data_IF_969159426763
#
_entry.id   IF_969159426763
#
_cell.length_a   1.000
_cell.length_b   1.000
_cell.length_c   1.000
_cell.angle_alpha   90.00
_cell.angle_beta   90.00
_cell.angle_gamma   90.00
#
_symmetry.space_group_name_H-M   'P 1'
#
loop_
_entity.id
_entity.type
_entity.pdbx_description
1 polymer ?
#
# COMPACT_ATOMS: atom_id res chain seq x y z
N UNK A 1 -11.70 -15.88 -13.80
CA UNK A 1 -12.20 -15.51 -12.66
C UNK A 1 -11.99 -14.83 -12.34
N UNK A 2 -12.28 -14.02 -11.40
CA UNK A 2 -11.64 -12.60 -11.08
C UNK A 2 -10.76 -13.12 -9.94
N UNK A 3 -9.10 -12.38 -9.83
CA UNK A 3 -8.31 -12.65 -9.21
C UNK A 3 -8.84 -12.12 -7.69
N UNK A 4 -8.16 -12.52 -6.46
CA UNK A 4 -8.01 -11.74 -5.48
C UNK A 4 -7.07 -11.37 -4.91
N UNK A 5 -6.97 -10.20 -4.49
CA UNK A 5 -5.93 -8.77 -4.18
C UNK A 5 -5.85 -8.92 -2.63
N UNK A 6 -4.48 -8.71 -2.45
CA UNK A 6 -4.05 -8.38 -1.11
C UNK A 6 -2.85 -6.96 -1.63
N UNK A 7 -3.56 -5.72 -1.43
CA UNK A 7 -2.59 -4.89 -1.34
C UNK A 7 -1.61 -4.55 -0.12
N UNK A 8 -0.43 -4.85 -0.21
CA UNK A 8 0.25 -4.30 1.37
C UNK A 8 0.78 -2.36 0.50
N UNK A 9 1.11 -2.01 1.26
CA UNK A 9 1.65 -0.78 1.72
C UNK A 9 2.56 -0.82 3.01
N UNK A 10 3.88 -0.55 2.43
CA UNK A 10 5.09 0.04 3.72
C UNK A 10 5.56 1.33 3.66
N UNK A 11 4.87 2.00 4.92
CA UNK A 11 4.93 3.07 4.50
C UNK A 11 6.37 4.00 4.76
N UNK A 12 6.43 4.90 4.02
CA UNK A 12 7.48 5.43 3.97
C UNK A 12 8.87 4.72 3.13
N UNK A 13 8.36 3.38 2.75
CA UNK A 13 9.82 2.77 2.21
C UNK A 13 9.98 3.72 0.55
N UNK A 14 12.06 3.88 0.34
CA UNK A 14 12.38 4.05 -0.80
C UNK A 14 12.60 2.89 -1.35
N UNK A 15 12.80 2.91 -2.60
CA UNK A 15 13.24 1.53 -3.53
C UNK A 15 14.31 1.48 -3.09
N UNK A 16 15.58 2.06 -2.67
CA UNK A 16 16.48 2.07 -2.51
C UNK A 16 16.80 1.43 -1.22
N UNK A 17 16.43 2.07 -0.27
CA UNK A 17 15.92 1.46 1.51
C UNK A 17 15.71 -0.62 1.00
N UNK A 18 14.33 -0.35 0.33
CA UNK A 18 13.85 -1.90 0.22
C UNK A 18 15.24 -2.86 -0.62
N UNK A 19 15.97 -2.56 -1.52
CA UNK A 19 16.90 -2.91 -2.01
C UNK A 19 18.13 -3.41 -1.02
N UNK A 20 18.09 -2.71 -0.25
CA UNK A 20 19.87 -2.72 0.41
C UNK A 20 19.75 -2.59 1.98
N UNK A 21 18.65 -3.15 2.49
CA UNK A 21 18.04 -3.17 3.94
C UNK A 21 18.85 -4.92 4.07
N UNK A 22 19.55 -5.64 3.26
CA UNK A 22 19.95 -6.65 3.48
C UNK A 22 19.12 -7.92 4.12
N UNK A 23 17.78 -7.85 3.58
CA UNK A 23 16.73 -8.73 3.77
C UNK A 23 17.06 -9.71 2.10
N UNK A 24 17.13 -10.79 1.87
CA UNK A 24 17.15 -11.57 0.83
C UNK A 24 16.30 -11.98 -0.09
N UNK A 25 14.70 -11.62 0.73
CA UNK A 25 13.78 -11.74 0.37
C UNK A 25 13.35 -10.32 -1.19
N UNK A 26 13.48 -9.27 -1.00
CA UNK A 26 13.38 -8.43 -1.62
C UNK A 26 13.99 -8.26 -2.76
N UNK A 27 15.31 -9.19 -3.42
CA UNK A 27 15.37 -9.59 -4.33
C UNK A 27 14.94 -10.88 -5.45
N UNK A 28 14.33 -11.53 -4.54
CA UNK A 28 13.65 -13.07 -4.36
C UNK A 28 12.13 -12.74 -5.00
N UNK A 29 11.61 -11.48 -4.13
CA UNK A 29 10.75 -10.88 -4.84
C UNK A 29 10.13 -10.26 -5.87
N UNK A 30 11.19 -8.82 -6.46
CA UNK A 30 11.37 -8.38 -7.53
C UNK A 30 11.58 -9.17 -9.10
N UNK A 31 12.87 -10.84 -8.49
CA UNK A 31 12.82 -11.60 -9.53
C UNK A 31 11.70 -12.27 -9.96
N UNK A 32 10.58 -12.77 -9.04
CA UNK A 32 9.51 -13.27 -9.14
C UNK A 32 7.80 -12.53 -9.89
N UNK A 33 8.63 -11.01 -9.65
CA UNK A 33 7.62 -9.91 -10.33
C UNK A 33 7.48 -8.85 -11.38
N UNK A 34 6.64 -8.24 -11.36
CA UNK A 34 6.54 -7.45 -12.52
C UNK A 34 6.57 -6.40 -11.36
N UNK A 35 7.89 -5.24 -11.89
CA UNK A 35 7.90 -4.17 -10.50
C UNK A 35 8.31 -3.08 -11.51
N UNK A 36 8.58 -1.74 -10.84
CA UNK A 36 9.27 -0.38 -10.80
C UNK A 36 9.48 -0.34 -9.55
N UNK A 37 10.62 0.43 -9.81
CA UNK A 37 11.65 1.32 -8.52
C UNK A 37 11.19 2.28 -8.97
N UNK A 38 10.75 3.31 -9.61
CA UNK A 38 10.76 4.61 -9.83
C UNK A 38 9.03 5.00 -10.44
N UNK A 39 8.56 4.33 -9.52
CA UNK A 39 6.75 4.81 -9.54
C UNK A 39 6.51 6.02 -8.94
N UNK A 40 5.63 6.96 -8.90
CA UNK A 40 5.73 8.27 -8.18
C UNK A 40 4.56 8.08 -7.63
N UNK A 41 4.66 8.86 -6.65
CA UNK A 41 3.50 9.55 -5.60
C UNK A 41 3.07 10.82 -6.03
N UNK A 42 2.19 11.28 -5.27
CA UNK A 42 1.63 12.89 -5.48
C UNK A 42 2.18 13.75 -4.54
N UNK A 43 2.04 14.95 -4.93
CA UNK A 43 2.22 15.98 -3.91
C UNK A 43 1.01 17.06 -3.32
N UNK A 44 1.05 16.65 -1.88
CA UNK A 44 1.93 16.33 -1.25
C UNK A 44 2.43 14.93 -0.78
N UNK A 45 3.85 14.80 -0.70
CA UNK A 45 4.18 13.10 -0.64
C UNK A 45 4.30 12.77 1.05
N UNK A 46 3.05 12.97 1.55
CA UNK A 46 2.32 13.03 3.13
C UNK A 46 1.77 11.54 2.94
N UNK A 47 1.49 11.05 4.18
CA UNK A 47 0.76 9.78 4.21
C UNK A 47 -0.33 9.93 4.06
N UNK A 48 -1.52 10.44 4.67
CA UNK A 48 -2.95 10.62 4.13
C UNK A 48 -3.14 10.91 3.10
N UNK A 49 -2.83 12.32 2.35
CA UNK A 49 -3.10 12.63 1.16
C UNK A 49 -2.33 11.69 -0.20
N UNK A 50 -1.74 10.62 -0.56
CA UNK A 50 -0.88 9.49 -1.08
C UNK A 50 -1.78 8.54 -1.02
N UNK A 51 -2.42 7.66 0.52
CA UNK A 51 -3.25 7.03 0.41
C UNK A 51 -4.96 7.32 -0.48
N UNK A 52 -5.13 8.42 0.18
CA UNK A 52 -6.29 9.15 -0.51
C UNK A 52 -6.27 9.24 -1.95
N UNK A 53 -5.35 9.80 -2.93
CA UNK A 53 -4.61 9.37 -4.04
C UNK A 53 -4.61 7.95 -4.46
N UNK A 54 -4.37 7.29 -4.05
CA UNK A 54 -3.77 5.65 -3.89
C UNK A 54 -5.65 5.27 -3.80
N UNK A 55 -5.94 5.31 -3.05
CA UNK A 55 -7.79 4.66 -3.38
C UNK A 55 -8.37 5.27 -3.49
N UNK A 56 -8.47 6.78 -4.03
CA UNK A 56 -9.41 7.44 -5.10
C UNK A 56 -9.07 7.81 -6.77
N UNK A 57 -7.43 7.23 -7.04
CA UNK A 57 -7.05 7.30 -7.77
C UNK A 57 -7.05 8.96 -8.79
N UNK A 58 -7.02 9.64 -7.67
CA UNK A 58 -6.62 11.11 -8.18
C UNK A 58 -5.82 12.11 -7.41
N UNK A 59 -5.49 13.05 -7.98
CA UNK A 59 -4.34 14.03 -7.31
C UNK A 59 -5.20 14.90 -6.12
N UNK A 60 -4.17 15.42 -5.42
CA UNK A 60 -4.73 15.74 -3.80
C UNK A 60 -5.70 17.11 -4.09
N UNK A 61 -5.30 17.92 -5.15
CA UNK A 61 -6.32 18.55 -5.51
C UNK A 61 -7.57 18.57 -5.72
N UNK A 62 -7.89 17.35 -5.94
CA UNK A 62 -9.67 16.95 -6.38
C UNK A 62 -9.95 16.54 -5.44
N UNK A 63 -9.25 15.20 -4.05
CA UNK A 63 -10.10 14.56 -2.98
C UNK A 63 -9.85 15.84 -1.80
N UNK A 64 -9.22 16.61 -1.92
CA UNK A 64 -8.78 17.86 -0.94
C UNK A 64 -8.89 18.06 0.19
N UNK A 65 -7.69 16.11 0.65
CA UNK A 65 -6.64 16.04 1.58
C UNK A 65 -5.89 16.72 1.37
N UNK A 66 -4.88 17.22 2.09
CA UNK A 66 -3.23 17.77 1.74
C UNK A 66 -3.06 17.77 2.83
N UNK A 67 -3.38 16.54 3.98
CA UNK A 67 -2.12 16.42 5.56
C UNK A 67 -2.98 15.25 5.81
N UNK A 68 -2.46 14.88 7.14
CA UNK A 68 -2.77 14.04 7.95
C UNK A 68 -4.14 14.30 8.45
N UNK A 69 -4.30 15.30 8.39
CA UNK A 69 -6.25 15.56 9.00
C UNK A 69 -7.03 15.45 8.11
N UNK A 70 -7.69 14.40 7.75
CA UNK A 70 -9.10 14.57 7.09
C UNK A 70 -10.25 15.56 7.37
N UNK A 71 -10.42 15.83 6.29
CA UNK A 71 -11.43 16.81 5.58
C UNK A 71 -12.85 15.87 5.20
N UNK A 72 -14.03 15.93 4.88
CA UNK A 72 -14.82 15.55 4.29
C UNK A 72 -14.86 15.79 2.94
N UNK A 73 -14.56 15.48 2.21
CA UNK A 73 -14.80 15.80 0.49
C UNK A 73 -15.78 16.82 -0.01
N UNK A 74 -15.80 17.83 -0.35
CA UNK A 74 -16.80 19.14 -0.76
C UNK A 74 -17.52 18.02 -2.27
N UNK A 75 -16.53 17.66 -2.82
CA UNK A 75 -16.85 16.77 -4.05
C UNK A 75 -16.62 15.78 -4.14
N UNK A 76 -17.58 14.60 -3.72
CA UNK A 76 -16.80 13.13 -3.22
C UNK A 76 -16.73 12.52 -4.43
N UNK A 77 -15.19 11.51 -4.61
CA UNK A 77 -14.56 10.58 -5.31
C UNK A 77 -14.93 9.93 -4.63
N UNK A 78 -15.23 8.49 -5.44
CA UNK A 78 -15.44 7.21 -5.16
C UNK A 78 -14.54 6.80 -4.76
N UNK A 79 -13.34 5.84 -3.44
CA UNK A 79 -12.47 5.08 -3.58
C UNK A 79 -12.79 3.46 -3.79
N UNK A 80 -11.98 3.02 -3.73
CA UNK A 80 -11.50 1.57 -3.89
C UNK A 80 -12.78 0.85 -2.98
N UNK A 81 -12.89 1.09 -1.84
CA UNK A 81 -14.12 0.30 -0.87
C UNK A 81 -15.21 0.82 -1.69
N UNK A 82 -15.35 1.66 -1.63
CA UNK A 82 -16.89 2.21 -2.16
C UNK A 82 -17.57 1.64 -3.51
N UNK A 83 -16.49 1.33 -4.43
CA UNK A 83 -16.50 0.73 -6.30
C UNK A 83 -16.65 -0.69 -5.46
N UNK A 84 -15.94 -1.36 -4.53
CA UNK A 84 -15.95 -3.05 -4.80
C UNK A 84 -17.10 -3.11 -3.81
N UNK A 85 -17.52 -2.60 -2.87
CA UNK A 85 -18.91 -2.63 -2.39
C UNK A 85 -20.01 -2.45 -3.26
N UNK A 86 -19.95 -1.46 -4.10
CA UNK A 86 -21.13 -1.72 -5.21
C UNK A 86 -20.88 -2.64 -5.92
N UNK A 87 -19.85 -3.76 -6.28
CA UNK A 87 -19.88 -4.47 -6.86
C UNK A 87 -19.92 -6.39 -5.93
N UNK A 88 -20.83 -6.16 -4.50
CA UNK A 88 -20.55 -7.25 -3.60
C UNK A 88 -18.72 -7.86 -3.39
N UNK A 89 -17.94 -7.24 -3.70
CA UNK A 89 -17.38 -8.11 -3.26
C UNK A 89 -16.75 -7.45 -1.38
N UNK A 90 -16.04 -8.73 -1.07
CA UNK A 90 -15.80 -9.13 0.12
C UNK A 90 -14.13 -7.90 0.82
N UNK A 91 -14.60 -6.84 1.44
CA UNK A 91 -13.28 -6.40 1.68
C UNK A 91 -12.65 -6.26 2.99
N UNK A 92 -11.59 -5.91 3.31
CA UNK A 92 -11.02 -6.16 4.94
C UNK A 92 -9.69 -5.15 4.74
N UNK A 93 -9.55 -4.57 5.72
CA UNK A 93 -8.47 -3.56 6.28
C UNK A 93 -7.98 -3.44 7.51
N UNK A 94 -6.61 -3.75 7.07
CA UNK A 94 -5.83 -4.18 8.27
C UNK A 94 -4.74 -2.96 8.91
N UNK A 95 -4.67 -2.32 9.16
CA UNK A 95 -3.67 -0.95 9.56
C UNK A 95 -3.30 -0.66 11.13
N UNK A 96 -1.82 -0.02 10.74
CA UNK A 96 -1.10 0.26 12.26
C UNK A 96 -1.63 1.76 12.23
N UNK A 97 -2.08 2.66 11.53
CA UNK A 97 -1.99 3.97 11.95
C UNK A 97 -3.44 4.73 11.64
N UNK A 98 -4.27 5.07 12.71
CA UNK A 98 -5.44 5.32 13.25
C UNK A 98 -5.97 6.13 12.37
N UNK A 99 -5.78 7.22 11.96
CA UNK A 99 -5.89 7.90 10.89
C UNK A 99 -6.34 7.47 9.24
N UNK A 100 -6.02 6.33 9.04
CA UNK A 100 -6.27 5.72 7.87
C UNK A 100 -7.58 4.95 7.64
N UNK A 101 -8.48 5.36 8.89
CA UNK A 101 -10.07 4.59 9.36
C UNK A 101 -11.13 5.48 8.39
N UNK A 102 -10.30 6.74 7.60
CA UNK A 102 -11.36 7.65 6.78
C UNK A 102 -11.25 7.29 5.67
N UNK A 103 -10.34 6.38 5.18
CA UNK A 103 -10.17 5.58 3.91
C UNK A 103 -11.69 4.82 3.17
N UNK A 104 -12.00 4.66 3.95
CA UNK A 104 -13.60 3.72 4.25
C UNK A 104 -14.40 4.55 4.60
N UNK A 105 -15.85 4.17 4.38
CA UNK A 105 -17.38 4.09 4.60
C UNK A 105 -17.76 3.66 5.48
N UNK A 106 -19.09 3.66 6.21
CA UNK A 106 -19.90 2.81 6.87
C UNK A 106 -19.99 1.60 6.09
N UNK A 107 -20.46 0.60 6.78
CA UNK A 107 -20.76 -0.39 5.93
C UNK A 107 -19.98 -0.63 4.25
N UNK A 108 -18.57 -0.68 4.19
CA UNK A 108 -18.07 -0.66 3.14
C UNK A 108 -17.21 -1.64 3.39
N UNK A 109 -17.11 -2.20 4.30
CA UNK A 109 -16.06 -3.22 5.00
C UNK A 109 -16.71 -4.33 5.85
N UNK A 110 -16.07 -5.80 5.28
CA UNK A 110 -16.91 -7.03 6.09
C UNK A 110 -15.76 -7.15 7.31
N UNK A 111 -14.37 -6.79 7.05
CA UNK A 111 -13.53 -6.44 8.67
C UNK A 111 -12.76 -5.41 8.30
N UNK A 112 -12.66 -4.71 9.33
CA UNK A 112 -11.54 -3.55 10.25
C UNK A 112 -10.84 -3.97 11.28
N UNK A 113 -9.27 -3.94 11.18
CA UNK A 113 -8.97 -4.31 12.27
C UNK A 113 -7.14 -3.54 12.21
N UNK A 114 -7.78 -2.38 13.82
CA UNK A 114 -6.37 -1.72 13.64
C UNK A 114 -5.92 -1.96 15.01
N UNK A 115 -4.67 -1.73 14.73
CA UNK A 115 -3.32 -2.16 15.69
C UNK A 115 -2.37 -0.88 16.10
N UNK A 116 -2.63 0.28 16.62
CA UNK A 116 -2.45 1.36 16.72
C UNK A 116 -0.30 1.23 17.03
N UNK A 117 -0.03 1.66 16.14
CA UNK A 117 1.17 1.55 16.34
C UNK A 117 1.72 2.83 17.29
N UNK A 118 1.20 3.98 17.46
CA UNK A 118 2.02 4.78 19.12
C UNK A 118 1.70 4.26 20.28
N UNK A 119 0.36 3.14 20.51
CA UNK A 119 0.18 2.57 21.92
C UNK A 119 0.97 0.89 22.09
N UNK A 120 1.82 0.54 21.00
CA UNK A 120 2.19 -0.72 20.99
C UNK A 120 3.49 -0.94 19.98
N UNK A 121 4.32 -1.71 20.42
CA UNK A 121 5.46 -1.96 19.74
C UNK A 121 5.49 -3.22 18.68
N UNK A 122 6.00 -3.58 17.63
CA UNK A 122 5.78 -4.77 16.72
C UNK A 122 4.40 -4.36 15.85
N UNK A 123 4.04 -3.84 15.81
CA UNK A 123 2.69 -3.66 15.32
C UNK A 123 2.43 -4.19 13.73
N UNK A 124 3.40 -4.20 12.81
CA UNK A 124 3.77 -4.71 11.82
C UNK A 124 3.35 -6.06 11.81
N UNK A 125 4.62 -6.84 12.66
CA UNK A 125 4.34 -8.13 12.79
C UNK A 125 3.04 -8.74 13.09
N UNK A 126 2.04 -7.82 14.74
CA UNK A 126 1.08 -8.35 15.22
C UNK A 126 0.00 -8.44 14.15
N UNK A 127 -0.44 -6.95 12.55
CA UNK A 127 -1.30 -6.83 11.84
C UNK A 127 -1.19 -7.84 10.68
N UNK A 128 0.08 -7.99 10.58
CA UNK A 128 0.36 -9.12 9.73
C UNK A 128 0.08 -10.58 10.36
N UNK A 129 0.04 -11.24 11.22
CA UNK A 129 -0.50 -12.33 11.73
C UNK A 129 -1.67 -12.50 11.42
N UNK A 130 -2.27 -10.85 12.19
CA UNK A 130 -4.25 -11.17 12.19
C UNK A 130 -4.34 -11.20 10.59
N UNK A 131 -3.68 -10.99 9.58
CA UNK A 131 -3.84 -10.52 8.15
C UNK A 131 -4.63 -12.02 7.63
N UNK A 132 -3.06 -12.45 8.03
CA UNK A 132 -2.74 -14.37 7.25
C UNK A 132 -4.09 -15.07 8.09
N UNK A 133 -4.25 -14.94 9.23
CA UNK A 133 -5.39 -15.50 9.78
C UNK A 133 -6.54 -15.53 9.30
N UNK A 134 -7.11 -13.92 8.87
CA UNK A 134 -8.40 -13.55 8.49
C UNK A 134 -8.32 -14.06 6.93
N UNK A 135 -7.03 -13.82 6.01
CA UNK A 135 -7.23 -14.50 5.10
C UNK A 135 -7.50 -15.72 4.98
N UNK A 136 -7.26 -16.95 5.30
CA UNK A 136 -7.30 -18.12 5.32
C UNK A 136 -8.40 -18.37 6.11
N UNK A 137 -9.43 -17.80 6.86
CA UNK A 137 -10.60 -18.24 7.50
C UNK A 137 -11.48 -17.61 6.44
N UNK A 138 -11.30 -16.42 5.89
CA UNK A 138 -12.55 -15.65 5.39
C UNK A 138 -12.68 -15.31 3.92
N UNK A 139 -11.57 -15.66 3.18
CA UNK A 139 -10.89 -15.66 1.68
C UNK A 139 -11.44 -14.34 0.96
N UNK A 140 -11.17 -12.95 1.38
CA UNK A 140 -11.56 -12.11 1.28
C UNK A 140 -11.25 -11.59 -0.35
N UNK A 141 -11.91 -10.72 -1.52
CA UNK A 141 -11.80 -10.78 -2.35
C UNK A 141 -10.74 -9.24 -2.50
N UNK A 142 -10.83 -8.62 -1.96
CA UNK A 142 -9.71 -7.64 -1.40
C UNK A 142 -9.10 -7.46 0.45
N UNK A 143 -7.85 -7.21 0.26
CA UNK A 143 -7.56 -7.22 1.40
C UNK A 143 -6.61 -5.93 1.20
N UNK A 144 -6.96 -4.37 2.26
CA UNK A 144 -5.47 -3.61 2.68
C UNK A 144 -4.89 -3.61 3.69
N UNK A 145 -3.64 -4.74 3.70
CA UNK A 145 -2.47 -4.34 4.88
C UNK A 145 -1.59 -3.17 4.80
N UNK A 146 -1.76 -2.42 5.74
CA UNK A 146 -0.87 -1.27 6.10
C UNK A 146 0.40 -1.61 7.62
N UNK A 147 1.69 -1.83 6.64
CA UNK A 147 2.61 -1.64 8.08
C UNK A 147 3.22 0.14 7.77
N UNK A 148 3.19 1.03 9.21
CA UNK A 148 3.64 1.37 9.53
C UNK A 148 4.98 2.13 9.99
N UNK A 149 5.33 0.96 10.75
CA UNK A 149 6.85 1.01 11.82
C UNK A 149 7.75 1.66 10.83
N UNK A 150 8.13 1.33 9.23
CA UNK A 150 8.89 2.05 8.67
C UNK A 150 9.20 3.28 8.96
N UNK A 151 8.13 3.64 8.10
CA UNK A 151 8.38 5.68 8.85
C UNK A 151 8.10 6.13 9.99
N UNK A 152 7.57 5.81 10.91
CA UNK A 152 7.59 5.92 12.33
C UNK A 152 8.66 5.84 12.95
N UNK A 153 9.43 4.93 13.30
CA UNK A 153 10.43 4.23 13.60
C UNK A 153 11.63 4.11 12.86
N UNK A 154 11.78 4.00 11.87
CA UNK A 154 12.84 4.02 10.93
C UNK A 154 12.99 5.44 10.48
N UNK A 155 11.94 6.05 10.06
CA UNK A 155 12.63 7.43 9.33
C UNK A 155 11.98 8.22 10.37
N UNK A 156 11.14 8.49 11.00
CA UNK A 156 11.21 9.92 11.72
C UNK A 156 12.07 9.80 13.00
N UNK A 157 11.46 9.06 13.98
CA UNK A 157 12.89 8.70 15.24
C UNK A 157 13.97 8.71 14.73
N UNK A 158 14.49 8.12 13.75
CA UNK A 158 15.77 7.57 13.11
C UNK A 158 17.00 8.26 12.16
N UNK A 159 16.08 8.35 11.14
CA UNK A 159 16.23 9.15 9.93
C UNK A 159 16.25 7.75 8.78
N UNK A 160 15.92 8.18 7.38
CA UNK A 160 16.00 7.80 6.50
C UNK A 160 17.33 7.19 5.88
N UNK A 161 17.39 6.09 5.36
CA UNK A 161 18.51 5.10 5.24
C UNK A 161 19.49 4.75 5.95
N UNK A 162 19.02 5.30 7.56
CA UNK A 162 19.64 5.15 8.82
C UNK A 162 20.08 3.51 8.82
N UNK A 163 20.79 2.85 9.91
CA UNK A 163 21.08 1.60 9.93
C UNK A 163 19.88 0.77 10.45
N UNK A 164 19.10 1.57 11.37
CA UNK A 164 17.54 1.73 12.26
C UNK A 164 16.39 1.41 10.92
N UNK A 165 16.44 2.15 10.26
CA UNK A 165 15.25 2.54 9.15
C UNK A 165 15.74 1.32 8.24
N UNK A 166 17.05 0.81 7.57
CA UNK A 166 17.55 -0.55 7.13
C UNK A 166 16.49 -1.57 7.94
N UNK A 167 16.55 -1.51 9.07
CA UNK A 167 16.10 -3.03 10.40
C UNK A 167 14.68 -2.68 9.84
N UNK A 168 13.31 -1.87 10.26
CA UNK A 168 12.37 -1.83 9.70
C UNK A 168 12.00 -1.63 8.52
N UNK A 169 12.60 -1.80 7.11
CA UNK A 169 12.54 -2.18 6.16
C UNK A 169 12.42 -3.17 6.15
N UNK A 170 14.01 -3.96 6.58
CA UNK A 170 13.99 -5.47 6.53
C UNK A 170 13.12 -6.55 6.71
N UNK A 171 12.47 -5.59 8.12
CA UNK A 171 11.29 -6.48 9.40
C UNK A 171 9.73 -6.56 8.43
N UNK A 172 9.57 -5.03 7.59
CA UNK A 172 8.39 -5.50 7.17
C UNK A 172 8.68 -5.85 5.78
N UNK A 173 10.01 -6.22 4.94
CA UNK A 173 9.63 -7.09 4.26
C UNK A 173 9.81 -8.78 4.63
N UNK A 174 9.93 -9.26 6.13
CA UNK A 174 9.92 -10.09 6.61
C UNK A 174 8.49 -10.12 6.70
N UNK A 175 7.82 -9.43 6.84
CA UNK A 175 6.13 -9.28 7.40
C UNK A 175 5.32 -9.90 5.88
N UNK A 176 6.12 -9.19 4.73
CA UNK A 176 5.33 -9.72 3.40
C UNK A 176 5.79 -11.16 3.16
N UNK A 177 7.19 -11.38 2.84
CA UNK A 177 7.59 -12.97 2.69
C UNK A 177 6.50 -13.83 3.87
N UNK A 178 6.08 -13.54 5.08
CA UNK A 178 5.42 -14.84 5.75
C UNK A 178 4.37 -14.59 5.39
N UNK A 179 3.88 -13.66 5.15
CA UNK A 179 2.17 -13.47 4.66
C UNK A 179 2.15 -14.04 3.33
N UNK A 180 3.10 -13.97 2.26
CA UNK A 180 3.14 -14.70 0.66
C UNK A 180 3.69 -16.47 1.32
N UNK A 181 4.23 -17.00 2.54
CA UNK A 181 4.33 -18.06 2.56
C UNK A 181 3.17 -18.88 3.07
N UNK A 182 2.18 -18.35 3.76
CA UNK A 182 0.84 -18.41 4.44
C UNK A 182 -0.66 -18.15 3.86
N UNK A 183 -0.75 -18.35 2.77
CA UNK A 183 -1.69 -17.49 2.19
C UNK A 183 -1.69 -18.26 0.59
N UNK A 184 -2.87 -18.58 -0.26
CA UNK A 184 -3.17 -19.05 -1.14
C UNK A 184 -2.18 -18.64 -2.10
N UNK A 185 -1.70 -19.04 -3.07
CA UNK A 185 -1.18 -18.71 -4.80
C UNK A 185 -2.16 -18.33 -5.25
N UNK A 186 -3.56 -18.27 -4.89
CA UNK A 186 -4.42 -17.42 -5.78
C UNK A 186 -5.21 -15.80 -5.71
N UNK A 187 -4.05 -15.23 -4.81
CA UNK A 187 -3.93 -13.98 -4.47
C UNK A 187 -2.47 -13.45 -5.36
N UNK A 188 -3.10 -12.17 -6.26
CA UNK A 188 -2.10 -11.31 -6.49
C UNK A 188 -1.76 -10.39 -5.18
N UNK A 189 -0.72 -10.17 -5.05
CA UNK A 189 0.06 -9.26 -3.99
C UNK A 189 0.43 -8.34 -4.92
N UNK A 190 0.07 -6.99 -4.75
CA UNK A 190 0.75 -5.67 -4.88
C UNK A 190 1.17 -5.33 -3.71
N UNK A 191 2.63 -4.82 -3.94
CA UNK A 191 3.55 -4.19 -2.76
C UNK A 191 3.80 -3.02 -2.91
N UNK A 192 3.78 -2.10 -2.75
CA UNK A 192 4.03 -0.50 -2.71
C UNK A 192 4.61 0.08 -1.36
N UNK A 193 5.22 1.25 -1.95
CA UNK A 193 4.46 2.59 -1.06
C UNK A 193 4.20 3.62 -0.90
N UNK A 194 3.63 4.32 0.11
CA UNK A 194 3.15 5.62 -0.19
C UNK A 194 3.72 7.34 -0.76
N UNK A 195 4.91 7.30 0.31
CA UNK A 195 5.64 7.90 -0.30
C UNK A 195 7.69 7.47 0.27
N UNK A 196 8.61 8.08 0.03
CA UNK A 196 9.93 8.05 0.63
C UNK A 196 10.36 8.97 1.21
N UNK A 197 11.51 8.88 2.43
CA UNK A 197 11.44 10.80 2.78
C UNK A 197 13.10 10.46 2.82
N UNK A 198 13.66 11.95 3.24
CA UNK A 198 15.09 12.25 3.88
C UNK A 198 15.28 13.05 5.03
N UNK A 199 16.81 12.62 5.70
CA UNK A 199 16.49 12.89 6.87
C UNK A 199 15.62 12.44 7.50
N UNK A 200 14.76 13.12 8.52
CA UNK A 200 13.59 12.43 9.47
C UNK A 200 12.38 12.83 8.96
N UNK A 201 12.20 13.41 7.71
CA UNK A 201 11.19 13.95 7.06
C UNK A 201 10.70 13.26 5.61
N UNK A 202 9.49 13.97 5.67
CA UNK A 202 9.02 13.96 4.03
C UNK A 202 8.17 15.08 3.71
N UNK A 203 7.41 14.79 2.61
CA UNK A 203 6.05 16.00 1.96
C UNK A 203 6.70 16.49 1.47
N UNK A 204 7.80 16.54 0.70
CA UNK A 204 8.56 17.80 -0.53
C UNK A 204 8.23 17.20 -1.76
N UNK A 205 8.76 17.71 -3.15
CA UNK A 205 8.82 17.19 -3.92
C UNK A 205 10.18 16.67 -4.37
N UNK A 206 10.97 16.53 -3.45
CA UNK A 206 12.49 15.97 -3.76
C UNK A 206 12.23 14.20 -4.33
N UNK A 207 13.24 13.79 -5.29
CA UNK A 207 13.37 12.54 -5.35
C UNK A 207 12.99 11.34 -4.55
N UNK A 208 13.97 11.12 -3.68
CA UNK A 208 14.13 10.58 -2.30
C UNK A 208 12.14 10.91 -1.65
N UNK A 209 11.35 11.79 -1.54
CA UNK A 209 10.13 11.56 -1.06
C UNK A 209 9.09 10.89 -1.83
N UNK A 210 9.53 11.33 -3.46
CA UNK A 210 8.28 11.40 -4.48
C UNK A 210 8.83 9.81 -4.74
N UNK A 211 9.44 9.21 -5.12
CA UNK A 211 10.08 7.64 -5.59
C UNK A 211 9.24 6.59 -5.20
N UNK A 212 8.48 6.19 -5.20
CA UNK A 212 8.12 4.70 -4.52
C UNK A 212 8.36 3.59 -5.22
N UNK A 213 8.20 2.55 -5.03
CA UNK A 213 8.65 1.08 -5.44
C UNK A 213 6.92 0.66 -5.86
N UNK A 214 7.11 -0.20 -6.28
CA UNK A 214 5.70 -1.26 -6.68
C UNK A 214 6.16 -2.51 -7.24
N UNK A 215 5.25 -3.60 -6.67
CA UNK A 215 5.59 -4.95 -6.98
C UNK A 215 4.59 -5.51 -7.15
N UNK A 216 4.60 -6.51 -8.22
CA UNK A 216 3.30 -7.08 -8.59
C UNK A 216 3.21 -8.68 -8.80
N UNK A 217 3.11 -9.17 -7.72
CA UNK A 217 3.67 -11.11 -7.89
C UNK A 217 1.72 -11.60 -7.97
N UNK A 218 1.53 -12.18 -9.34
CA UNK A 218 0.23 -12.72 -9.63
C UNK A 218 0.52 -13.15 -10.51
N UNK A 219 -0.82 -14.27 -11.09
CA UNK A 219 -0.87 -15.70 -11.78
C UNK A 219 -0.39 -14.61 -14.07
N UNK A 220 -0.91 -13.94 -13.74
CA UNK A 220 -1.42 -12.57 -15.08
C UNK A 220 0.02 -11.54 -14.89
N UNK A 221 0.40 -11.44 -14.27
CA UNK A 221 1.95 -10.60 -14.21
C UNK A 221 3.44 -11.43 -14.69
N UNK A 222 3.99 -10.92 -15.87
CA UNK A 222 5.08 -11.37 -16.09
C UNK A 222 6.39 -11.71 -15.06
N UNK A 223 6.94 -12.50 -14.96
CA UNK A 223 8.21 -12.49 -13.42
C UNK A 223 9.28 -11.50 -14.48
N UNK A 224 9.88 -10.94 -13.56
CA UNK A 224 11.08 -10.12 -13.60
C UNK A 224 11.26 -8.82 -15.13
N UNK A 225 10.23 -8.89 -14.97
CA UNK A 225 9.77 -7.22 -15.97
C UNK A 225 9.82 -6.23 -15.04
N UNK A 226 10.53 -4.89 -15.37
CA UNK A 226 10.33 -4.08 -14.97
C UNK A 226 9.48 -3.40 -16.09
N UNK A 227 8.75 -2.37 -15.10
CA UNK A 227 8.03 -1.25 -15.72
C UNK A 227 8.23 -0.10 -15.31
N UNK A 228 7.68 1.06 -16.43
CA UNK A 228 8.35 2.31 -15.95
C UNK A 228 6.69 3.12 -16.10
N UNK A 229 6.87 4.90 -16.08
CA UNK A 229 5.51 4.98 -15.87
C UNK A 229 4.59 4.89 -15.33
N UNK A 230 4.81 4.64 -14.01
CA UNK A 230 3.68 4.19 -13.14
C UNK A 230 3.76 5.30 -12.31
N UNK A 231 2.50 5.40 -11.80
CA UNK A 231 1.45 6.61 -10.35
C UNK A 231 0.87 5.59 -9.69
N UNK A 232 1.36 6.40 -8.07
CA UNK A 232 0.96 5.85 -7.18
C UNK A 232 -0.96 5.69 -7.47
N UNK A 233 -1.45 6.20 -8.19
CA UNK A 233 -2.88 6.39 -8.67
C UNK A 233 -3.53 5.42 -9.66
N UNK A 234 -2.36 4.90 -10.35
CA UNK A 234 -2.78 3.18 -11.33
C UNK A 234 -2.80 2.20 -10.81
N UNK A 235 -2.61 2.07 -9.02
CA UNK A 235 -3.07 1.06 -8.46
C UNK A 235 -4.03 0.24 -8.29
N UNK A 236 -5.02 1.54 -7.61
CA UNK A 236 -6.54 1.02 -7.41
C UNK A 236 -7.31 0.98 -9.07
N UNK A 237 -6.91 1.50 -10.16
CA UNK A 237 -7.66 0.91 -11.21
C UNK A 237 -7.30 -0.30 -11.83
N UNK A 238 -5.59 -0.56 -11.33
CA UNK A 238 -5.05 -2.16 -11.48
C UNK A 238 -6.14 -3.09 -10.62
N UNK A 239 -6.30 -2.86 -9.49
CA UNK A 239 -7.18 -3.63 -8.63
C UNK A 239 -8.33 -3.93 -9.53
N UNK A 240 -8.65 -2.60 -9.29
CA UNK A 240 -10.56 -3.04 -10.14
C UNK A 240 -10.68 -4.27 -11.52
N UNK A 241 -9.31 -3.85 -12.14
CA UNK A 241 -9.53 -4.26 -13.15
C UNK A 241 -9.06 -6.07 -12.56
N UNK A 242 -8.52 -6.46 -11.62
CA UNK A 242 -8.14 -7.80 -11.29
C UNK A 242 -9.49 -8.45 -10.72
N UNK A 243 -10.19 -7.49 -10.28
CA UNK A 243 -11.48 -8.04 -9.47
C UNK A 243 -12.85 -7.86 -10.35
N UNK A 244 -12.42 -7.83 -11.50
CA UNK A 244 -13.11 -7.77 -12.44
C UNK A 244 -14.65 -6.15 -12.45
N UNK A 245 -13.98 -5.33 -11.64
CA UNK A 245 -15.15 -4.09 -10.80
C UNK A 245 -15.17 -2.76 -11.97
N UNK A 246 -15.99 -2.21 -12.36
CA UNK A 246 -16.03 -1.25 -13.39
C UNK A 246 -15.39 -0.15 -12.17
N UNK A 247 -13.99 1.20 -12.53
CA UNK A 247 -13.17 1.55 -11.90
C UNK A 247 -14.36 2.96 -12.16
N UNK A 248 -14.67 3.98 -11.02
CA UNK A 248 -14.99 5.42 -10.90
C UNK A 248 -14.74 5.65 -11.66
N UNK A 249 -15.52 6.80 -12.73
CA UNK A 249 -15.70 7.55 -13.37
C UNK A 249 -14.42 8.95 -13.72
N UNK A 250 -14.45 8.83 -12.32
CA UNK A 250 -13.31 10.37 -11.98
C UNK A 250 -12.01 9.51 -11.85
N UNK A 251 -11.34 8.28 -12.14
CA UNK A 251 -10.49 7.73 -11.42
C UNK A 251 -9.77 8.32 -12.79
N UNK A 252 -8.20 8.34 -12.75
CA UNK A 252 -7.52 9.11 -13.77
C UNK A 252 -6.33 8.04 -13.89
N UNK A 253 -5.80 6.95 -12.72
CA UNK A 253 -4.71 5.95 -13.45
C UNK A 253 -4.93 5.13 -14.20
N UNK A 254 -4.16 4.41 -14.48
CA UNK A 254 -3.92 3.26 -15.99
C UNK A 254 -3.72 2.01 -15.08
N UNK A 255 -4.37 0.93 -15.50
CA UNK A 255 -3.87 -0.21 -15.41
C UNK A 255 -2.88 -0.90 -15.82
N UNK A 256 -1.85 -1.15 -14.91
CA UNK A 256 -0.75 -1.60 -14.75
C UNK A 256 -0.42 -2.70 -15.45
N UNK A 257 0.18 -3.19 -16.81
CA UNK A 257 0.08 -4.09 -17.36
C UNK A 257 1.61 -4.99 -17.11
#
# INVERSE_FOLDING_TARGET
MAEKVILILVDGMRPDGMLQCGNPFAQKLVGKSTYTLSARTVMPSVTLPCHMSLFHSVDPQRHGILTNTYVPQVRPVKGMFDVFEEDDKKCAFFYTWEELRDLSRPDHLHTALCINQHMQADTDIKITDAAIKYINEEAPDFLFLYLGETDEVGGHDCGWMSEQYMKSVSKALSCVEKLQNNISEDYTIILCADHGGHDRSHGSDMPEDMTIPVVICGRTFEKNKEITDVSIKDIATTIASLLEVKPAKEWEGKIIK
#
